data_IF_842382033254
#
_entry.id   IF_842382033254
#
_cell.length_a   1.000
_cell.length_b   1.000
_cell.length_c   1.000
_cell.angle_alpha   90.00
_cell.angle_beta   90.00
_cell.angle_gamma   90.00
#
_symmetry.space_group_name_H-M   'P 1'
#
loop_
_entity.id
_entity.type
_entity.pdbx_description
1 polymer ?
#
# COMPACT_ATOMS: atom_id res chain seq x y z
N UNK A 1 -30.16 4.36 6.82
CA UNK A 1 -29.06 3.91 6.13
C UNK A 1 -28.03 4.85 6.23
N UNK A 2 -27.09 4.55 6.99
CA UNK A 2 -26.07 5.07 6.93
C UNK A 2 -24.96 5.74 5.54
N UNK A 3 -24.48 6.80 5.76
CA UNK A 3 -23.79 7.80 4.45
C UNK A 3 -22.52 6.18 4.14
N UNK A 4 -22.48 5.66 2.61
CA UNK A 4 -21.88 4.62 1.93
C UNK A 4 -19.72 5.05 2.61
N UNK A 5 -19.21 4.08 2.55
CA UNK A 5 -18.21 4.81 2.80
C UNK A 5 -17.22 5.18 1.90
N UNK A 6 -15.83 6.31 1.74
CA UNK A 6 -15.49 6.62 0.28
C UNK A 6 -14.40 5.95 0.13
N UNK A 7 -14.31 6.05 -1.42
CA UNK A 7 -12.62 4.90 -1.41
C UNK A 7 -11.84 5.57 -2.05
N UNK A 8 -10.70 5.02 -0.97
CA UNK A 8 -9.29 5.62 -0.74
C UNK A 8 -8.85 4.73 -1.28
N UNK A 9 -8.12 5.14 -2.77
CA UNK A 9 -6.96 3.91 -3.70
C UNK A 9 -5.19 4.72 -2.64
N UNK A 10 -4.81 4.06 -2.04
CA UNK A 10 -3.43 4.31 -1.49
C UNK A 10 -2.22 3.75 -2.60
N UNK A 11 -1.45 4.11 -3.66
CA UNK A 11 -0.42 3.26 -4.54
C UNK A 11 0.60 3.95 -3.82
N UNK A 12 1.63 2.92 -3.66
CA UNK A 12 2.45 2.40 -2.86
C UNK A 12 4.10 1.36 -3.88
N UNK A 13 5.39 1.90 -3.49
CA UNK A 13 6.34 1.08 -3.62
C UNK A 13 6.73 0.77 -2.29
N UNK A 14 7.75 -0.38 -2.01
CA UNK A 14 8.32 -0.30 -0.83
C UNK A 14 9.68 0.00 -0.87
N UNK A 15 10.17 0.49 -2.04
CA UNK A 15 11.09 1.08 -2.26
C UNK A 15 11.20 2.83 -1.69
N UNK A 16 10.01 3.60 -1.46
CA UNK A 16 9.67 4.59 -1.25
C UNK A 16 9.08 4.55 0.50
N UNK A 17 9.91 5.38 1.31
CA UNK A 17 10.08 5.65 2.88
C UNK A 17 8.72 6.14 3.57
N UNK A 18 8.84 7.84 2.32
CA UNK A 18 7.15 8.24 2.48
C UNK A 18 5.95 7.22 2.04
N UNK A 19 6.46 6.58 1.53
CA UNK A 19 4.85 5.33 0.95
C UNK A 19 4.96 4.51 2.70
N UNK A 20 6.07 4.29 2.90
CA UNK A 20 5.60 3.79 4.62
C UNK A 20 4.90 4.69 5.21
N UNK A 21 5.07 5.87 5.23
CA UNK A 21 4.58 6.79 6.55
C UNK A 21 3.11 7.08 6.02
N UNK A 22 2.65 7.36 4.55
CA UNK A 22 1.49 7.54 4.51
C UNK A 22 0.35 6.11 4.64
N UNK A 23 1.22 4.98 4.39
CA UNK A 23 0.65 3.50 4.13
C UNK A 23 -0.05 3.57 6.01
N UNK A 24 1.42 3.48 7.00
CA UNK A 24 0.37 3.28 8.52
C UNK A 24 -0.36 4.53 8.92
N UNK A 25 -0.41 5.82 8.54
CA UNK A 25 -1.35 6.63 9.00
C UNK A 25 -2.52 6.37 8.19
N UNK A 26 -2.96 5.88 7.05
CA UNK A 26 -4.24 5.47 6.46
C UNK A 26 -4.91 4.02 7.02
N UNK A 27 -3.67 3.34 7.17
CA UNK A 27 -3.76 1.68 8.05
C UNK A 27 -4.64 2.05 9.58
N UNK A 28 -4.21 2.97 10.29
CA UNK A 28 -4.83 3.54 11.15
C UNK A 28 -6.16 3.88 11.06
N UNK A 29 -6.18 4.69 10.08
CA UNK A 29 -7.52 5.29 10.46
C UNK A 29 -8.39 4.62 9.54
N UNK A 30 -8.53 3.55 8.78
CA UNK A 30 -8.98 3.03 8.56
C UNK A 30 -10.34 2.36 9.40
N UNK A 31 -10.26 2.24 10.50
CA UNK A 31 -11.37 1.61 11.32
C UNK A 31 -12.02 3.18 12.23
N UNK A 32 -11.90 4.62 11.70
CA UNK A 32 -11.78 5.53 12.61
C UNK A 32 -13.08 6.32 11.59
N UNK A 33 -12.17 6.59 9.91
CA UNK A 33 -13.23 7.13 9.21
C UNK A 33 -13.92 6.30 8.35
N UNK A 34 -14.75 6.97 7.65
CA UNK A 34 -15.68 5.73 7.08
C UNK A 34 -15.33 5.67 5.21
N UNK A 35 -14.05 4.98 5.53
CA UNK A 35 -13.99 4.87 4.19
C UNK A 35 -12.99 3.62 3.90
N UNK A 36 -13.14 2.61 2.57
CA UNK A 36 -12.29 1.46 2.04
C UNK A 36 -11.22 1.85 1.47
N UNK A 37 -10.41 1.59 2.46
CA UNK A 37 -8.90 1.97 1.87
C UNK A 37 -8.56 0.58 0.96
N UNK A 38 -8.11 1.07 -0.28
CA UNK A 38 -7.73 0.10 -1.13
C UNK A 38 -6.00 -0.06 -1.52
N UNK A 39 -5.65 -1.29 -1.37
CA UNK A 39 -3.99 -1.09 -1.33
C UNK A 39 -3.05 -1.50 -2.21
N UNK A 40 -2.76 -0.11 -3.53
CA UNK A 40 -2.49 -0.60 -5.03
C UNK A 40 -0.83 -0.25 -4.46
N UNK A 41 -0.54 -1.75 -4.91
CA UNK A 41 0.83 -2.15 -4.77
C UNK A 41 1.42 -1.72 -6.54
N UNK A 42 2.26 -0.59 -6.44
CA UNK A 42 2.59 0.20 -7.81
C UNK A 42 4.00 -0.09 -7.97
N UNK A 43 4.52 0.05 -9.29
CA UNK A 43 6.54 0.09 -9.20
C UNK A 43 6.92 1.42 -9.53
N UNK A 44 7.39 2.03 -8.39
CA UNK A 44 8.58 3.57 -8.57
C UNK A 44 8.72 3.82 -9.81
N UNK A 45 9.51 2.60 -9.88
CA UNK A 45 10.11 2.27 -11.73
C UNK A 45 9.53 2.42 -12.76
N UNK A 46 8.35 2.25 -12.86
CA UNK A 46 7.41 2.82 -14.05
C UNK A 46 6.79 4.05 -14.10
N UNK A 47 6.89 4.84 -12.84
CA UNK A 47 6.58 6.46 -12.34
C UNK A 47 8.06 7.24 -12.86
N UNK A 48 9.08 6.81 -12.72
CA UNK A 48 10.76 7.50 -12.37
C UNK A 48 11.28 6.41 -12.60
N UNK A 49 12.36 6.63 -13.50
CA UNK A 49 13.31 5.54 -14.18
C UNK A 49 14.20 5.08 -12.87
N UNK A 50 14.26 4.54 -11.75
CA UNK A 50 14.43 4.02 -10.97
C UNK A 50 14.63 2.35 -10.79
N UNK A 51 15.06 1.74 -9.68
CA UNK A 51 14.87 0.06 -9.96
C UNK A 51 15.54 -0.19 -8.81
N UNK A 52 14.85 -0.99 -7.67
CA UNK A 52 15.48 -1.93 -6.66
C UNK A 52 14.31 -3.13 -5.77
N UNK A 53 12.81 -2.68 -6.08
CA UNK A 53 11.93 -3.30 -5.82
C UNK A 53 11.21 -4.31 -6.77
N UNK A 54 12.17 -4.66 -7.72
CA UNK A 54 10.92 -5.18 -9.21
C UNK A 54 9.96 -6.44 -8.18
N UNK A 55 11.43 -7.00 -7.70
CA UNK A 55 10.19 -8.79 -7.16
C UNK A 55 9.87 -8.79 -5.93
N UNK A 56 9.62 -7.76 -5.14
CA UNK A 56 8.98 -7.51 -4.19
C UNK A 56 7.85 -6.43 -4.37
N UNK A 57 7.59 -5.95 -5.46
CA UNK A 57 6.16 -5.37 -6.08
C UNK A 57 5.52 -6.53 -6.38
N UNK A 58 5.96 -7.11 -7.21
CA UNK A 58 5.44 -8.30 -7.95
C UNK A 58 4.73 -9.25 -7.51
N UNK A 59 5.39 -9.92 -6.28
CA UNK A 59 5.09 -10.58 -4.56
C UNK A 59 3.76 -10.24 -4.14
N UNK A 60 3.76 -8.42 -3.42
CA UNK A 60 2.60 -7.83 -3.04
C UNK A 60 1.16 -8.02 -4.15
N UNK A 61 2.01 -7.97 -5.43
CA UNK A 61 0.39 -8.13 -6.74
C UNK A 61 0.19 -9.49 -6.75
N UNK A 62 1.15 -11.05 -6.44
CA UNK A 62 0.72 -11.95 -6.33
C UNK A 62 -0.05 -12.02 -5.00
N UNK A 63 0.16 -11.28 -3.54
CA UNK A 63 -0.10 -11.40 -2.33
C UNK A 63 -2.15 -10.64 -2.66
N UNK A 64 -2.17 -9.63 -3.40
CA UNK A 64 -3.32 -9.16 -3.39
C UNK A 64 -4.46 -9.60 -4.18
N UNK A 65 -4.01 -10.42 -5.22
CA UNK A 65 -4.45 -11.43 -5.85
C UNK A 65 -4.98 -11.91 -5.88
N UNK A 66 -4.59 -12.98 -4.49
CA UNK A 66 -4.81 -14.38 -3.61
C UNK A 66 -5.44 -14.11 -2.50
N UNK A 67 -4.76 -13.51 -1.62
CA UNK A 67 -4.84 -13.54 -0.22
C UNK A 67 -4.77 -12.15 0.13
N UNK A 68 -5.48 -10.91 -0.19
CA UNK A 68 -5.41 -9.77 -0.37
C UNK A 68 -5.15 -9.58 1.18
N UNK A 69 -6.22 -9.98 2.37
CA UNK A 69 -5.86 -9.96 3.88
C UNK A 69 -4.69 -9.98 4.31
N UNK A 70 -3.71 -10.48 3.31
CA UNK A 70 -2.19 -10.79 3.75
C UNK A 70 -1.57 -9.36 3.55
N UNK A 71 -2.36 -8.36 2.58
CA UNK A 71 -1.56 -7.66 2.18
C UNK A 71 -0.97 -6.64 2.84
N UNK A 72 -1.47 -6.04 3.89
CA UNK A 72 -1.04 -5.14 4.62
C UNK A 72 0.11 -5.78 5.45
N UNK A 73 0.13 -7.05 6.14
CA UNK A 73 1.10 -7.01 6.84
C UNK A 73 2.31 -7.73 6.04
N UNK A 74 2.61 -8.26 4.82
CA UNK A 74 3.61 -8.65 4.02
C UNK A 74 4.10 -7.21 3.59
N UNK A 75 3.33 -5.92 3.39
CA UNK A 75 3.78 -4.70 2.77
C UNK A 75 5.08 -4.27 3.78
N UNK A 76 4.24 -4.16 5.30
CA UNK A 76 4.54 -4.11 6.04
C UNK A 76 6.38 -4.29 6.34
N UNK A 77 6.28 -5.49 6.30
CA UNK A 77 7.50 -6.61 6.79
C UNK A 77 8.29 -6.44 5.65
N UNK A 78 8.14 -6.06 4.69
CA UNK A 78 9.34 -5.96 3.18
C UNK A 78 9.70 -4.24 4.01
N UNK A 79 8.59 -3.21 3.96
CA UNK A 79 9.20 -1.99 4.32
C UNK A 79 10.64 -2.04 5.56
N UNK A 80 9.88 -2.77 6.66
CA UNK A 80 10.58 -3.04 7.77
C UNK A 80 11.93 -4.01 7.43
N UNK A 81 11.84 -4.49 6.78
CA UNK A 81 13.68 -5.26 5.80
C UNK A 81 14.25 -4.24 5.51
N UNK A 82 13.76 -3.02 4.27
CA UNK A 82 14.42 -2.27 3.67
C UNK A 82 15.05 -0.98 4.75
N UNK A 83 13.78 -0.50 5.56
CA UNK A 83 13.86 0.60 5.91
C UNK A 83 13.84 0.79 7.14
N UNK A 84 13.62 -0.34 8.22
CA UNK A 84 14.35 -0.47 9.74
C UNK A 84 15.26 -1.42 9.75
N UNK A 85 15.60 -2.12 9.00
CA UNK A 85 16.87 -2.81 9.53
C UNK A 85 17.97 -3.02 8.23
N UNK A 86 18.14 -2.29 7.12
CA UNK A 86 18.81 -2.18 5.87
C UNK A 86 19.16 -4.03 5.26
N UNK A 87 18.20 -4.74 5.32
CA UNK A 87 18.17 -5.89 4.54
C UNK A 87 17.03 -5.54 3.58
N UNK A 88 18.41 -6.91 2.65
CA UNK A 88 18.05 -6.83 1.18
C UNK A 88 16.26 -7.33 1.05
N UNK A 89 15.39 -7.04 -0.04
CA UNK A 89 14.19 -7.29 -0.56
C UNK A 89 14.48 -7.78 -2.03
N UNK A 90 15.59 -8.04 -2.30
CA UNK A 90 15.74 -8.20 -3.99
C UNK A 90 15.47 -10.49 -4.05
N UNK A 91 16.14 -10.73 -3.02
CA UNK A 91 16.65 -12.06 -3.24
C UNK A 91 14.72 -12.96 -2.81
N UNK A 92 14.95 -14.12 -3.41
CA UNK A 92 13.90 -14.70 -2.97
C UNK A 92 13.48 -15.59 -1.85
N UNK A 93 14.63 -15.89 -0.78
CA UNK A 93 14.58 -16.28 0.46
C UNK A 93 14.23 -14.77 1.57
N UNK A 94 14.81 -14.10 0.93
CA UNK A 94 14.81 -12.32 1.53
C UNK A 94 12.96 -12.15 1.70
N UNK A 95 12.50 -12.36 0.37
CA UNK A 95 11.04 -11.94 0.36
C UNK A 95 10.02 -12.86 1.43
N UNK A 96 10.62 -14.34 1.04
CA UNK A 96 10.10 -15.27 1.78
C UNK A 96 10.08 -15.10 3.64
N UNK A 97 10.98 -14.74 3.85
CA UNK A 97 11.52 -14.40 5.06
C UNK A 97 10.18 -13.46 5.86
N UNK A 98 10.03 -12.44 4.88
CA UNK A 98 9.29 -11.12 4.76
C UNK A 98 7.82 -11.80 5.45
N UNK A 99 7.37 -12.50 4.44
CA UNK A 99 6.07 -13.22 4.70
C UNK A 99 5.68 -14.21 5.52
N UNK A 100 6.41 -15.02 5.87
CA UNK A 100 6.37 -16.02 6.86
C UNK A 100 6.36 -15.10 8.31
N UNK A 101 7.27 -14.12 8.73
CA UNK A 101 6.72 -13.21 9.48
C UNK A 101 5.80 -12.47 9.46
N UNK A 102 5.20 -12.02 8.54
CA UNK A 102 3.90 -11.37 8.57
C UNK A 102 2.60 -12.54 8.70
N UNK A 103 3.16 -13.25 8.93
CA UNK A 103 2.28 -14.69 9.05
C UNK A 103 1.76 -15.80 8.13
N UNK A 104 2.23 -15.67 7.28
CA UNK A 104 2.06 -16.72 5.75
C UNK A 104 2.72 -18.03 6.19
N UNK A 105 1.64 -19.09 5.85
CA UNK A 105 2.63 -20.37 5.78
C UNK A 105 4.13 -20.06 4.65
N UNK A 106 5.21 -21.54 4.90
CA UNK A 106 6.20 -21.59 4.06
C UNK A 106 5.41 -22.05 3.00
N UNK A 107 4.37 -22.86 2.71
CA UNK A 107 4.03 -23.34 1.25
C UNK A 107 3.15 -22.41 0.72
N UNK A 108 2.39 -21.38 1.49
CA UNK A 108 1.68 -19.81 0.82
C UNK A 108 2.47 -19.19 0.00
N UNK A 109 3.83 -19.11 1.06
CA UNK A 109 4.29 -18.06 -0.06
C UNK A 109 5.26 -18.30 -0.84
N UNK A 110 5.75 -19.47 -0.61
CA UNK A 110 6.26 -20.04 -1.89
C UNK A 110 5.62 -20.34 -2.82
N UNK A 111 4.53 -20.83 -2.86
CA UNK A 111 3.63 -20.30 -3.99
C UNK A 111 3.01 -19.53 -5.02
N UNK A 112 3.23 -18.36 -3.86
CA UNK A 112 2.82 -16.61 -4.45
C UNK A 112 4.20 -16.17 -5.18
N UNK A 113 5.66 -16.45 -4.32
CA UNK A 113 6.55 -16.12 -5.23
C UNK A 113 6.73 -17.10 -6.83
N UNK A 114 6.81 -17.89 -6.79
CA UNK A 114 7.00 -18.73 -8.14
C UNK A 114 5.65 -18.15 -8.72
N UNK A 115 4.32 -17.68 -8.74
CA UNK A 115 4.01 -17.02 -9.39
C UNK A 115 3.83 -15.51 -9.32
N UNK A 116 4.57 -14.90 -8.79
CA UNK A 116 5.73 -13.40 -8.91
C UNK A 116 5.77 -13.61 -10.34
N UNK A 117 6.23 -14.27 -11.22
CA UNK A 117 7.06 -14.09 -12.56
C UNK A 117 6.10 -14.34 -13.72
N UNK A 118 4.65 -15.20 -13.53
CA UNK A 118 3.77 -15.30 -14.43
C UNK A 118 3.06 -13.71 -14.98
N UNK A 119 2.90 -13.95 -16.44
CA UNK A 119 2.07 -13.44 -17.06
C UNK A 119 1.16 -12.37 -16.15
N UNK A 120 0.10 -13.08 -15.55
CA UNK A 120 -0.77 -12.54 -14.40
C UNK A 120 -0.33 -11.35 -13.91
N UNK A 121 0.60 -11.81 -12.99
CA UNK A 121 1.18 -11.03 -11.66
C UNK A 121 1.58 -9.72 -12.56
N UNK A 122 2.76 -9.89 -13.74
CA UNK A 122 3.61 -8.88 -14.61
C UNK A 122 2.60 -8.19 -14.95
N UNK A 123 1.82 -7.83 -15.51
CA UNK A 123 0.00 -7.83 -16.17
C UNK A 123 -0.50 -6.32 -15.34
N UNK A 124 -0.51 -7.07 -14.17
CA UNK A 124 -1.45 -6.50 -13.10
C UNK A 124 -0.74 -5.52 -12.46
N UNK A 125 0.81 -5.38 -12.27
CA UNK A 125 1.50 -4.46 -11.56
C UNK A 125 1.63 -3.15 -12.19
N UNK A 126 1.60 -3.67 -14.03
CA UNK A 126 1.69 -2.75 -14.72
C UNK A 126 0.60 -1.73 -14.62
N UNK A 127 -0.34 -3.00 -14.91
CA UNK A 127 -1.96 -1.77 -15.12
C UNK A 127 -2.20 -1.36 -13.96
N UNK A 128 -1.91 -1.56 -12.82
CA UNK A 128 -1.94 -0.67 -11.17
C UNK A 128 -0.98 0.83 -11.38
N UNK A 129 -0.01 0.19 -11.70
CA UNK A 129 1.10 1.53 -11.97
C UNK A 129 0.71 2.24 -12.84
N UNK A 130 0.17 1.65 -14.38
CA UNK A 130 -0.63 2.94 -15.61
C UNK A 130 -1.48 3.72 -14.79
N UNK A 131 -2.47 2.63 -14.08
CA UNK A 131 -3.26 3.96 -13.42
C UNK A 131 -2.88 4.66 -12.27
N UNK A 132 -1.71 4.66 -11.59
CA UNK A 132 -1.26 5.90 -10.94
C UNK A 132 -0.82 7.00 -11.82
N UNK A 133 -0.59 6.46 -12.78
CA UNK A 133 -0.36 7.52 -14.07
C UNK A 133 -1.06 8.22 -14.86
N UNK A 134 -2.18 7.69 -14.61
CA UNK A 134 -3.65 8.23 -15.72
C UNK A 134 -4.17 9.08 -14.61
N UNK A 135 -4.09 8.84 -13.36
CA UNK A 135 -4.15 9.92 -11.86
C UNK A 135 -3.08 11.40 -11.76
N UNK A 136 -2.32 11.13 -12.87
CA UNK A 136 -1.42 12.31 -12.22
C UNK A 136 0.43 12.07 -11.87
N UNK A 137 -0.01 10.85 -11.28
CA UNK A 137 1.38 10.34 -10.07
C UNK A 137 2.52 10.71 -11.24
N UNK A 138 3.47 11.58 -10.11
CA UNK A 138 4.99 11.73 -10.19
C UNK A 138 5.99 10.97 -9.64
N UNK A 139 5.44 10.67 -8.78
CA UNK A 139 6.44 9.75 -7.52
C UNK A 139 5.33 8.89 -6.55
N UNK A 140 5.78 8.25 -5.85
CA UNK A 140 4.80 7.74 -4.72
C UNK A 140 5.22 7.95 -3.34
N UNK A 141 4.43 8.26 -2.15
CA UNK A 141 2.62 7.69 -2.71
C UNK A 141 2.08 8.44 -3.55
N UNK A 142 0.86 8.25 -3.72
CA UNK A 142 -0.05 8.80 -4.30
C UNK A 142 -1.36 8.18 -3.36
N UNK A 143 -2.18 8.95 -2.99
CA UNK A 143 -3.74 8.76 -2.67
C UNK A 143 -4.71 9.49 -3.38
N UNK A 144 -5.17 8.31 -3.31
CA UNK A 144 -6.51 8.61 -4.69
C UNK A 144 -7.91 8.30 -3.92
N UNK A 145 -8.86 10.15 -3.99
CA UNK A 145 -9.75 9.95 -2.72
C UNK A 145 -11.09 9.94 -3.68
N UNK A 146 -11.95 9.16 -3.41
CA UNK A 146 -13.43 9.29 -4.62
C UNK A 146 -14.76 9.97 -3.37
N UNK A 147 -14.58 11.34 -3.75
CA UNK A 147 -15.65 12.11 -2.96
C UNK A 147 -16.84 12.74 -3.57
N UNK A 148 -18.06 12.43 -3.18
CA UNK A 148 -18.99 12.66 -3.84
C UNK A 148 -19.28 12.91 -5.37
N UNK A 149 -18.80 12.08 -5.76
CA UNK A 149 -18.15 12.38 -7.69
C UNK A 149 -17.43 12.54 -8.15
N UNK A 150 -16.73 13.28 -7.11
CA UNK A 150 -15.15 13.99 -7.62
C UNK A 150 -13.73 12.96 -7.45
N UNK A 151 -12.92 13.36 -8.12
CA UNK A 151 -11.99 12.60 -7.76
C UNK A 151 -10.66 13.34 -7.52
N UNK A 152 -9.92 13.31 -6.08
CA UNK A 152 -8.89 14.08 -5.63
C UNK A 152 -7.45 12.93 -5.83
N UNK A 153 -6.33 13.33 -6.39
CA UNK A 153 -4.46 12.88 -6.45
C UNK A 153 -4.40 14.07 -5.76
N UNK A 154 -3.85 13.11 -4.59
CA UNK A 154 -2.56 13.16 -3.62
C UNK A 154 -1.51 12.74 -3.29
N UNK A 155 -0.18 13.54 -3.33
CA UNK A 155 1.16 13.16 -3.47
C UNK A 155 1.52 13.95 -2.12
N UNK A 156 2.32 12.24 -1.62
CA UNK A 156 2.62 12.48 -0.68
C UNK A 156 2.23 12.10 1.08
N UNK A 157 3.08 11.94 1.83
CA UNK A 157 2.52 11.76 3.36
C UNK A 157 1.78 12.51 3.97
N UNK A 158 2.24 14.32 3.82
CA UNK A 158 2.26 15.42 5.03
C UNK A 158 0.40 15.91 4.39
N UNK A 159 0.05 15.25 3.69
CA UNK A 159 -1.06 15.87 3.27
C UNK A 159 -2.71 14.70 3.98
N UNK A 160 -2.52 14.15 4.73
CA UNK A 160 -3.01 13.37 5.30
C UNK A 160 -4.27 14.20 6.42
N UNK A 161 -3.92 15.15 6.72
CA UNK A 161 -4.97 16.33 7.44
C UNK A 161 -6.07 16.96 6.31
N UNK A 162 -5.21 17.26 5.14
CA UNK A 162 -5.69 17.70 3.51
C UNK A 162 -7.35 16.91 3.47
N UNK A 163 -6.49 15.53 3.45
CA UNK A 163 -7.62 14.42 3.05
C UNK A 163 -8.69 14.14 4.04
N UNK A 164 -8.28 14.79 5.26
CA UNK A 164 -9.64 13.96 6.67
C UNK A 164 -10.45 15.22 6.08
N UNK A 165 -10.37 16.51 5.41
CA UNK A 165 -10.67 18.07 5.78
C UNK A 165 -11.76 17.36 3.96
N UNK A 166 -10.99 17.05 2.95
CA UNK A 166 -11.58 16.77 1.91
C UNK A 166 -12.66 15.44 2.29
N UNK A 167 -12.12 14.60 2.69
CA UNK A 167 -13.44 13.48 3.52
C UNK A 167 -14.63 13.97 4.53
N UNK A 168 -14.64 15.15 4.76
CA UNK A 168 -15.38 15.36 5.99
C UNK A 168 -15.25 15.18 7.48
N UNK A 169 -14.07 14.69 7.48
CA UNK A 169 -13.44 13.44 8.74
C UNK A 169 -12.80 14.34 9.67
N UNK A 170 -12.48 13.62 10.94
CA UNK A 170 -11.64 14.58 12.00
C UNK A 170 -9.78 14.30 11.50
N UNK A 171 -9.50 15.04 11.53
CA UNK A 171 -8.09 14.78 11.57
C UNK A 171 -7.29 14.35 13.29
N UNK A 172 -7.16 13.48 13.85
CA UNK A 172 -6.10 13.58 14.91
C UNK A 172 -4.88 13.16 15.33
N UNK A 173 -3.54 14.07 14.13
CA UNK A 173 -2.34 13.38 14.02
C UNK A 173 -2.59 11.87 13.68
N UNK A 174 -1.13 12.09 13.09
CA UNK A 174 -0.44 10.89 12.66
C UNK A 174 -0.77 9.44 13.19
N UNK A 175 -1.00 9.54 14.66
CA UNK A 175 -1.10 8.79 15.75
C UNK A 175 -2.53 8.88 16.56
N UNK A 176 -3.85 8.30 15.57
CA UNK A 176 -5.32 8.49 16.05
C UNK A 176 -5.30 7.58 17.59
N UNK A 177 -6.50 8.53 18.69
CA UNK A 177 -6.31 7.45 19.96
C UNK A 177 -7.06 6.41 19.12
N UNK A 178 -7.18 5.34 20.00
CA UNK A 178 -7.48 3.76 20.20
C UNK A 178 -9.32 4.35 20.29
N UNK A 179 -9.69 3.68 19.19
CA UNK A 179 -11.48 3.80 19.10
C UNK A 179 -12.43 3.21 20.51
N UNK A 180 -11.34 2.98 21.50
CA UNK A 180 -12.13 2.45 23.00
C UNK A 180 -11.10 3.14 24.31
N UNK A 181 -10.29 4.29 23.87
CA UNK A 181 -9.33 4.85 24.76
C UNK A 181 -10.31 5.89 25.63
N UNK A 182 -10.82 5.50 26.47
CA UNK A 182 -11.67 6.00 27.43
C UNK A 182 -10.23 7.13 28.28
N UNK A 183 -11.39 7.84 28.00
CA UNK A 183 -10.44 9.00 29.00
C UNK A 183 -10.70 8.73 30.49
#
# INVERSE_FOLDING_TARGET
MGPVPRTLELFYDVLSPYSWLGFEVLCRYRNIWNINLQLRPSFIGGIMKDSGSLSAMRFLTAVNLEHPEMLENVSRELWMRIWSRDEDITQPQSILAAAEKAGMSAEQAQGLLEKSSTSKVKNQLRETTEAACRYGAFGLPITVAHVDGQTHMIFGSDRMELLAYLLGEKWMGPVPPAVNARL
#
